data_IF_598888889072
#
_entry.id   IF_598888889072
#
_cell.length_a   1.000
_cell.length_b   1.000
_cell.length_c   1.000
_cell.angle_alpha   90.00
_cell.angle_beta   90.00
_cell.angle_gamma   90.00
#
_symmetry.space_group_name_H-M   'P 1'
#
loop_
_entity.id
_entity.type
_entity.pdbx_description
1 polymer ?
#
# COMPACT_ATOMS: atom_id res chain seq x y z
N UNK A 1 -10.09 -13.17 -10.18
CA UNK A 1 -8.88 -13.03 -10.80
C UNK A 1 -8.41 -13.29 -12.00
N UNK A 2 -8.46 -12.67 -13.12
CA UNK A 2 -8.71 -12.89 -14.39
C UNK A 2 -6.90 -13.75 -14.93
N UNK A 3 -7.29 -14.75 -15.45
CA UNK A 3 -6.11 -15.59 -15.93
C UNK A 3 -4.72 -14.95 -16.43
N UNK A 4 -4.83 -13.28 -16.73
CA UNK A 4 -3.73 -13.02 -17.32
C UNK A 4 -3.14 -11.12 -16.20
N UNK A 5 -3.56 -11.57 -14.73
CA UNK A 5 -3.37 -11.07 -13.96
C UNK A 5 -2.69 -11.94 -12.86
N UNK A 6 -3.23 -12.88 -12.60
CA UNK A 6 -2.44 -14.60 -12.40
C UNK A 6 -1.17 -14.19 -12.60
N UNK A 7 -0.75 -14.40 -14.35
CA UNK A 7 -0.06 -14.79 -15.02
C UNK A 7 1.53 -13.80 -15.04
N UNK A 8 0.64 -12.27 -14.69
CA UNK A 8 1.43 -11.49 -14.46
C UNK A 8 2.25 -11.79 -13.07
N UNK A 9 1.95 -12.02 -11.98
CA UNK A 9 2.00 -12.33 -10.96
C UNK A 9 3.02 -13.52 -10.60
N UNK A 10 2.45 -14.54 -11.35
CA UNK A 10 3.23 -15.57 -11.43
C UNK A 10 5.23 -15.24 -11.95
N UNK A 11 4.79 -14.61 -13.35
CA UNK A 11 6.01 -14.10 -14.19
C UNK A 11 7.25 -12.96 -13.31
N UNK A 12 6.39 -12.32 -12.47
CA UNK A 12 7.24 -11.55 -11.55
C UNK A 12 7.97 -12.26 -10.38
N UNK A 13 7.31 -13.50 -9.55
CA UNK A 13 8.21 -13.80 -9.06
C UNK A 13 9.17 -14.61 -9.65
N UNK A 14 9.04 -15.18 -11.01
CA UNK A 14 10.16 -15.86 -11.80
C UNK A 14 10.86 -14.67 -11.88
N UNK A 15 11.29 -13.97 -12.26
CA UNK A 15 11.92 -12.91 -12.75
C UNK A 15 12.18 -12.00 -11.34
N UNK A 16 12.41 -12.42 -10.38
CA UNK A 16 12.82 -12.19 -9.45
C UNK A 16 13.72 -13.04 -8.30
N UNK A 17 13.78 -14.44 -9.12
CA UNK A 17 15.13 -15.36 -9.14
C UNK A 17 15.87 -15.34 -9.95
N UNK A 18 15.54 -14.44 -11.54
CA UNK A 18 16.76 -14.79 -12.71
C UNK A 18 16.77 -13.52 -12.78
N UNK A 19 18.48 -13.50 -12.51
CA UNK A 19 18.74 -12.25 -12.48
C UNK A 19 19.73 -12.25 -14.17
N UNK A 20 18.97 -12.74 -15.22
CA UNK A 20 19.89 -12.99 -16.59
C UNK A 20 18.38 -12.00 -17.47
N UNK A 21 19.08 -11.69 -18.49
CA UNK A 21 18.17 -11.28 -19.44
C UNK A 21 16.61 -11.81 -19.32
N UNK A 22 16.52 -13.21 -19.25
CA UNK A 22 15.30 -13.44 -19.35
C UNK A 22 14.25 -12.93 -18.41
N UNK A 23 14.81 -12.61 -17.23
CA UNK A 23 14.42 -12.30 -16.02
C UNK A 23 13.82 -10.60 -16.59
N UNK A 24 14.84 -9.81 -16.98
CA UNK A 24 14.37 -8.46 -17.61
C UNK A 24 13.30 -8.25 -18.78
N UNK A 25 13.45 -9.16 -19.48
CA UNK A 25 12.09 -10.05 -20.40
C UNK A 25 11.34 -10.23 -19.88
N UNK A 26 10.98 -11.08 -19.04
CA UNK A 26 9.74 -11.34 -18.29
C UNK A 26 9.33 -10.13 -17.66
N UNK A 27 10.00 -9.03 -16.95
CA UNK A 27 9.57 -7.38 -16.33
C UNK A 27 8.93 -7.22 -17.45
N UNK A 28 9.45 -6.87 -18.57
CA UNK A 28 8.69 -6.34 -20.02
C UNK A 28 7.78 -6.67 -20.08
N UNK A 29 7.60 -8.21 -20.06
CA UNK A 29 6.25 -8.58 -20.35
C UNK A 29 4.97 -8.06 -19.52
N UNK A 30 5.45 -8.13 -18.04
CA UNK A 30 4.76 -7.60 -17.05
C UNK A 30 3.97 -6.20 -17.67
N UNK A 31 5.26 -5.38 -17.41
CA UNK A 31 4.38 -4.22 -17.92
C UNK A 31 3.71 -4.30 -19.12
N UNK A 32 3.44 -4.98 -20.07
CA UNK A 32 3.15 -4.88 -21.57
C UNK A 32 1.73 -5.97 -20.81
N UNK A 33 1.49 -6.99 -19.81
CA UNK A 33 0.29 -7.22 -19.70
C UNK A 33 -0.54 -6.14 -18.67
N UNK A 34 0.04 -5.38 -18.11
CA UNK A 34 -0.61 -4.36 -16.89
C UNK A 34 -1.20 -3.69 -17.76
N UNK A 35 -0.58 -2.95 -18.99
CA UNK A 35 -0.95 -1.63 -19.77
C UNK A 35 -1.70 -2.39 -20.84
N UNK A 36 -1.77 -3.52 -20.86
CA UNK A 36 -3.51 -3.98 -21.46
C UNK A 36 -4.65 -4.16 -20.50
N UNK A 37 -4.47 -4.71 -19.78
CA UNK A 37 -5.10 -4.84 -18.74
C UNK A 37 -5.82 -3.01 -18.11
N UNK A 38 -5.17 -2.41 -17.57
CA UNK A 38 -5.27 -1.29 -16.94
C UNK A 38 -4.30 -0.31 -17.09
N UNK A 39 -3.91 0.64 -17.81
CA UNK A 39 -2.84 1.76 -17.91
C UNK A 39 -3.27 2.71 -17.30
N UNK A 40 -4.50 2.85 -16.00
CA UNK A 40 -3.92 3.64 -14.78
C UNK A 40 -3.44 2.76 -13.79
N UNK A 41 -3.19 1.52 -13.85
CA UNK A 41 -2.21 0.85 -12.98
C UNK A 41 -0.74 0.66 -12.88
N UNK A 42 -0.49 1.66 -13.94
CA UNK A 42 0.93 2.02 -14.00
C UNK A 42 1.70 3.10 -13.60
N UNK A 43 0.88 3.43 -12.59
CA UNK A 43 1.29 4.97 -12.37
C UNK A 43 2.25 4.75 -10.74
N UNK A 44 3.21 5.47 -10.47
CA UNK A 44 3.79 5.38 -9.32
C UNK A 44 2.88 5.03 -7.96
N UNK A 45 2.96 4.21 -7.60
CA UNK A 45 2.21 4.10 -6.38
C UNK A 45 2.90 4.85 -5.36
N UNK A 46 1.87 5.62 -4.68
CA UNK A 46 1.90 7.19 -3.64
C UNK A 46 2.63 8.46 -4.52
N UNK A 47 2.67 8.17 -5.97
CA UNK A 47 2.69 9.64 -6.77
C UNK A 47 4.41 9.47 -6.99
N UNK A 48 4.16 10.54 -7.94
CA UNK A 48 6.12 10.98 -8.66
C UNK A 48 6.99 10.93 -7.44
N UNK A 49 6.47 11.86 -6.41
CA UNK A 49 7.26 12.53 -5.35
C UNK A 49 7.55 11.45 -4.03
N UNK A 50 6.85 10.67 -3.65
CA UNK A 50 6.87 9.14 -3.12
C UNK A 50 8.39 8.57 -3.60
N UNK A 51 8.79 8.39 -4.92
CA UNK A 51 9.26 7.82 -5.64
C UNK A 51 10.83 8.75 -5.98
N UNK A 52 11.34 10.05 -5.61
CA UNK A 52 12.00 10.49 -5.60
C UNK A 52 12.84 9.81 -4.88
N UNK A 53 12.93 10.03 -3.15
CA UNK A 53 13.39 9.53 -2.38
C UNK A 53 13.86 8.03 -2.25
N UNK A 54 13.48 7.02 -2.43
CA UNK A 54 14.16 5.69 -3.02
C UNK A 54 14.94 5.75 -4.15
N UNK A 55 14.74 6.52 -5.32
CA UNK A 55 15.44 6.63 -6.22
C UNK A 55 17.11 7.97 -5.76
N UNK A 56 17.08 8.26 -5.13
CA UNK A 56 17.70 9.21 -4.51
C UNK A 56 18.79 8.55 -3.34
N UNK A 57 17.89 7.68 -3.07
CA UNK A 57 18.80 6.99 -1.73
C UNK A 57 19.33 5.37 -2.32
N UNK A 58 18.87 4.72 -3.85
CA UNK A 58 19.90 3.97 -4.04
C UNK A 58 20.41 4.49 -4.98
N UNK A 59 20.12 5.83 -5.47
CA UNK A 59 21.67 6.17 -6.75
C UNK A 59 22.78 6.22 -5.65
N UNK A 60 22.88 7.25 -4.11
CA UNK A 60 23.55 7.28 -3.18
C UNK A 60 24.57 6.26 -2.74
N UNK A 61 23.80 4.68 -2.35
CA UNK A 61 24.10 3.61 -2.18
C UNK A 61 24.90 2.96 -2.83
N UNK A 62 25.26 3.39 -4.56
CA UNK A 62 26.12 3.08 -5.35
C UNK A 62 27.46 3.79 -5.17
N UNK A 63 27.63 4.85 -4.13
CA UNK A 63 28.69 5.24 -4.53
C UNK A 63 29.61 4.71 -3.24
N UNK A 64 30.76 4.36 -3.40
CA UNK A 64 31.95 3.85 -2.68
C UNK A 64 32.84 4.36 -1.77
N UNK A 65 31.84 4.93 -0.73
CA UNK A 65 33.01 5.90 0.56
C UNK A 65 34.06 5.76 0.32
N UNK A 66 35.23 4.61 0.01
CA UNK A 66 36.40 4.22 0.36
C UNK A 66 37.03 5.03 -0.87
N UNK A 67 36.79 5.36 -2.42
CA UNK A 67 37.33 5.55 -3.07
C UNK A 67 36.29 6.82 -4.33
N UNK A 68 35.11 7.47 -3.03
CA UNK A 68 35.06 8.25 -3.59
C UNK A 68 34.48 8.51 -4.83
N UNK A 69 34.64 7.20 -5.68
CA UNK A 69 33.87 6.55 -6.67
C UNK A 69 32.17 6.26 -6.89
N UNK A 70 31.73 6.29 -8.30
CA UNK A 70 30.43 5.48 -8.29
C UNK A 70 30.90 4.53 -9.15
N UNK A 71 30.45 3.38 -8.59
CA UNK A 71 30.21 2.00 -9.04
C UNK A 71 29.77 1.47 -9.66
N UNK A 72 29.75 1.13 -11.31
CA UNK A 72 28.82 0.44 -11.96
C UNK A 72 28.30 -0.63 -11.42
N UNK A 73 28.52 -1.57 -11.01
CA UNK A 73 28.16 -2.90 -10.86
C UNK A 73 27.41 -1.80 -9.71
N UNK A 74 27.94 -1.70 -8.63
CA UNK A 74 26.59 -1.00 -7.51
C UNK A 74 25.16 -0.60 -8.50
N UNK A 75 25.31 0.39 -9.17
CA UNK A 75 24.73 1.34 -10.09
C UNK A 75 23.68 0.08 -10.92
N UNK A 76 24.14 -0.72 -11.31
CA UNK A 76 23.29 -1.83 -12.26
C UNK A 76 22.36 -2.71 -11.11
N UNK A 77 22.74 -3.07 -9.67
CA UNK A 77 22.45 -3.50 -8.89
C UNK A 77 21.05 -3.09 -8.26
N UNK A 78 21.76 -1.59 -7.97
CA UNK A 78 20.80 -0.26 -7.55
C UNK A 78 19.68 -0.34 -8.24
N UNK A 79 20.10 -0.09 -9.78
CA UNK A 79 18.86 0.13 -10.93
C UNK A 79 17.76 -1.36 -10.83
N UNK A 80 18.65 -2.55 -10.71
CA UNK A 80 17.86 -3.67 -10.96
C UNK A 80 16.83 -3.34 -9.99
N UNK A 81 17.15 -3.48 -8.63
CA UNK A 81 16.40 -3.15 -7.45
C UNK A 81 14.95 -2.17 -7.56
N UNK A 82 15.57 -0.87 -8.29
CA UNK A 82 14.63 -0.01 -8.45
C UNK A 82 13.45 -0.69 -9.59
N UNK A 83 13.57 -0.90 -10.39
CA UNK A 83 12.96 -1.68 -11.62
C UNK A 83 11.82 -2.93 -11.43
N UNK A 84 12.62 -3.43 -10.24
CA UNK A 84 11.55 -4.35 -9.65
C UNK A 84 10.74 -3.92 -8.17
N UNK A 85 11.42 -3.15 -7.49
CA UNK A 85 10.17 -2.30 -6.76
C UNK A 85 9.11 -1.37 -7.52
N UNK A 86 9.40 -1.01 -8.62
CA UNK A 86 8.62 -0.47 -9.77
C UNK A 86 7.15 -1.70 -9.85
N UNK A 87 7.80 -2.48 -10.19
CA UNK A 87 6.63 -3.41 -10.89
C UNK A 87 6.18 -4.14 -10.13
N UNK A 88 6.69 -4.57 -8.65
CA UNK A 88 5.65 -5.08 -7.80
C UNK A 88 5.35 -3.45 -7.44
N UNK A 89 5.30 -2.23 -7.36
CA UNK A 89 4.06 -1.40 -7.04
C UNK A 89 3.09 -0.99 -8.08
N UNK A 90 3.21 -1.53 -9.68
CA UNK A 90 2.69 -1.64 -10.56
C UNK A 90 1.51 -2.57 -10.31
N UNK A 91 1.78 -3.82 -10.17
CA UNK A 91 1.43 -5.27 -9.67
C UNK A 91 0.37 -5.03 -8.56
N UNK A 92 0.67 -3.77 -7.45
CA UNK A 92 -0.29 -3.72 -6.20
C UNK A 92 -1.62 -3.01 -7.03
N UNK A 93 -1.25 -1.60 -7.56
CA UNK A 93 -1.92 -0.91 -8.38
C UNK A 93 -3.28 -1.28 -9.03
N UNK A 94 -2.59 -2.83 -10.05
CA UNK A 94 -3.48 -3.75 -10.27
C UNK A 94 -4.57 -4.52 -9.54
N UNK A 95 -3.81 -5.06 -8.97
CA UNK A 95 -5.23 -5.39 -7.97
C UNK A 95 -5.82 -4.41 -6.98
N UNK A 96 -5.37 -3.22 -7.12
CA UNK A 96 -6.01 -2.63 -6.18
C UNK A 96 -7.32 -1.56 -7.24
N UNK A 97 -6.86 -1.71 -8.73
CA UNK A 97 -8.03 -1.30 -9.26
C UNK A 97 -8.89 -2.22 -9.50
N UNK A 98 -8.48 -3.61 -10.20
CA UNK A 98 -9.44 -4.36 -10.38
C UNK A 98 -10.22 -5.67 -9.12
N UNK A 99 -9.84 -4.81 -8.22
CA UNK A 99 -10.47 -5.86 -6.97
C UNK A 99 -11.27 -5.02 -6.91
N UNK A 100 -12.95 -5.19 -7.05
CA UNK A 100 -13.90 -4.80 -5.97
C UNK A 100 -14.16 -5.41 -4.61
N UNK A 101 -14.36 -4.47 -3.27
CA UNK A 101 -14.81 -4.60 -2.36
C UNK A 101 -15.71 -5.72 -1.93
N UNK A 102 -16.90 -6.00 -2.98
CA UNK A 102 -18.09 -7.14 -3.55
C UNK A 102 -17.09 -8.32 -3.54
N UNK A 103 -16.05 -8.55 -4.17
CA UNK A 103 -15.21 -9.57 -4.92
C UNK A 103 -14.60 -10.06 -3.58
N UNK A 104 -14.12 -9.40 -2.91
CA UNK A 104 -13.48 -9.58 -1.02
C UNK A 104 -14.66 -10.62 -0.60
N UNK A 105 -16.04 -9.54 -0.46
CA UNK A 105 -16.53 -10.69 0.22
C UNK A 105 -17.40 -11.50 -0.19
N UNK A 106 -17.27 -11.66 -1.57
CA UNK A 106 -17.90 -13.43 -1.84
C UNK A 106 -16.94 -14.05 -1.88
N UNK A 107 -15.81 -13.91 -1.84
CA UNK A 107 -14.22 -14.51 -1.67
C UNK A 107 -14.56 -15.15 -0.14
N UNK A 108 -14.63 -14.18 0.93
CA UNK A 108 -14.59 -14.20 2.33
C UNK A 108 -16.15 -15.66 2.15
N UNK A 109 -17.14 -15.27 1.98
CA UNK A 109 -18.09 -16.40 2.17
C UNK A 109 -17.81 -17.49 1.71
N UNK A 110 -17.30 -17.65 0.13
CA UNK A 110 -16.94 -19.35 0.02
C UNK A 110 -15.93 -19.99 0.49
N UNK A 111 -15.37 -19.25 1.60
CA UNK A 111 -14.28 -20.18 2.00
C UNK A 111 -14.52 -20.03 3.69
N UNK A 112 -15.91 -19.61 4.20
CA UNK A 112 -16.42 -19.85 5.14
C UNK A 112 -15.68 -18.96 6.31
N UNK A 113 -15.17 -17.96 6.12
CA UNK A 113 -14.23 -17.28 6.73
C UNK A 113 -14.95 -15.84 7.55
N UNK A 114 -16.24 -15.82 7.77
CA UNK A 114 -17.21 -14.91 8.26
C UNK A 114 -16.90 -13.89 9.54
N UNK A 115 -15.93 -14.82 10.35
CA UNK A 115 -15.53 -13.63 11.53
C UNK A 115 -14.00 -12.95 10.53
N UNK A 116 -13.81 -13.04 10.19
CA UNK A 116 -12.52 -12.14 9.03
C UNK A 116 -13.25 -11.07 8.23
N UNK A 117 -14.32 -11.84 7.61
CA UNK A 117 -14.97 -10.83 6.93
C UNK A 117 -15.83 -9.71 7.66
N UNK A 118 -16.45 -9.81 8.75
CA UNK A 118 -17.22 -9.07 10.18
C UNK A 118 -15.78 -7.77 10.27
N UNK A 119 -14.48 -8.39 10.68
CA UNK A 119 -13.65 -7.52 11.04
C UNK A 119 -13.04 -7.02 10.09
N UNK A 120 -13.03 -7.18 9.08
CA UNK A 120 -12.13 -6.66 7.59
C UNK A 120 -13.35 -5.41 7.21
N UNK A 121 -14.56 -5.65 7.27
CA UNK A 121 -15.88 -4.68 6.75
C UNK A 121 -15.87 -3.89 7.75
N UNK A 122 -15.95 -4.45 9.51
CA UNK A 122 -16.17 -3.16 10.01
C UNK A 122 -14.77 -2.21 10.16
N UNK A 123 -13.41 -3.07 10.21
CA UNK A 123 -13.01 -1.71 10.21
C UNK A 123 -12.34 -1.09 9.57
N UNK A 124 -12.82 -1.31 7.75
CA UNK A 124 -13.20 -0.51 7.11
C UNK A 124 -13.91 0.64 7.25
N UNK A 125 -15.51 0.41 8.09
CA UNK A 125 -16.50 1.10 8.14
C UNK A 125 -15.69 2.47 9.12
N UNK A 126 -14.99 1.52 10.00
CA UNK A 126 -14.43 3.06 10.81
C UNK A 126 -13.53 3.73 10.57
N UNK A 127 -12.27 3.08 9.76
CA UNK A 127 -11.31 3.49 8.94
C UNK A 127 -12.23 4.81 7.62
N UNK A 128 -13.04 4.41 7.06
CA UNK A 128 -13.33 5.22 6.20
C UNK A 128 -14.80 6.65 7.22
N UNK A 129 -15.00 6.57 8.42
CA UNK A 129 -15.87 7.86 9.26
C UNK A 129 -14.84 8.34 9.70
N UNK A 130 -13.58 7.50 10.29
CA UNK A 130 -12.02 8.66 10.83
C UNK A 130 -11.64 8.99 9.77
N UNK A 131 -11.62 8.62 8.74
CA UNK A 131 -11.06 9.66 7.52
C UNK A 131 -11.16 11.44 7.70
N UNK A 132 -12.50 11.56 7.83
CA UNK A 132 -12.96 12.85 8.22
C UNK A 132 -12.36 13.49 9.08
N UNK A 133 -12.18 13.01 9.92
CA UNK A 133 -12.12 13.22 11.65
C UNK A 133 -10.46 13.81 11.65
N UNK A 134 -9.75 12.86 11.01
CA UNK A 134 -8.29 12.90 11.06
C UNK A 134 -7.92 13.90 11.06
N UNK A 135 -8.40 14.56 9.22
CA UNK A 135 -7.55 15.44 8.84
C UNK A 135 -7.79 16.72 9.77
N UNK A 136 -8.83 16.91 10.36
CA UNK A 136 -9.66 17.96 11.39
C UNK A 136 -8.56 17.99 12.09
N UNK A 137 -8.32 17.06 13.32
CA UNK A 137 -7.83 16.57 14.23
C UNK A 137 -6.34 16.56 14.05
N UNK A 138 -6.17 16.65 12.93
CA UNK A 138 -4.14 16.60 11.96
C UNK A 138 -3.99 17.98 12.06
N UNK A 139 -4.94 18.68 10.93
CA UNK A 139 -5.12 20.32 11.40
C UNK A 139 -4.95 21.34 12.88
N UNK A 140 -5.83 20.86 13.57
CA UNK A 140 -5.72 21.61 14.98
C UNK A 140 -4.24 21.06 15.55
N UNK A 141 -4.11 19.90 15.16
CA UNK A 141 -2.91 19.52 16.28
C UNK A 141 -1.49 19.79 15.48
N UNK A 142 -1.07 19.74 14.25
CA UNK A 142 0.14 21.09 13.39
C UNK A 142 -0.37 22.11 13.96
N UNK A 143 -1.61 23.27 14.13
CA UNK A 143 -1.46 24.53 14.58
C UNK A 143 -1.22 24.92 15.96
N UNK A 144 -1.55 23.58 16.71
CA UNK A 144 -0.52 24.15 17.89
C UNK A 144 0.82 23.41 18.18
N UNK A 145 1.08 22.75 17.39
CA UNK A 145 2.25 21.65 17.42
C UNK A 145 3.36 22.40 16.33
N UNK A 146 3.56 23.57 16.29
CA UNK A 146 4.89 23.67 14.92
C UNK A 146 6.35 23.38 15.66
N UNK A 147 7.31 23.04 14.38
CA UNK A 147 8.57 22.70 14.96
C UNK A 147 8.91 21.32 15.51
N UNK A 148 10.11 21.27 16.55
CA UNK A 148 10.11 20.58 17.22
C UNK A 148 9.21 19.67 18.52
N UNK A 149 7.83 20.52 18.41
CA UNK A 149 6.79 20.28 19.72
C UNK A 149 5.99 19.45 18.16
N UNK A 150 5.76 19.77 17.41
CA UNK A 150 5.42 18.25 16.32
C UNK A 150 5.64 17.20 16.64
N UNK A 151 7.18 16.43 17.07
CA UNK A 151 7.87 15.46 17.25
C UNK A 151 7.43 14.72 18.73
N UNK A 152 7.68 15.66 19.56
CA UNK A 152 7.71 15.44 21.25
C UNK A 152 6.38 15.33 21.69
N UNK A 153 5.29 15.86 20.68
CA UNK A 153 3.63 15.94 21.36
C UNK A 153 2.94 14.61 20.62
N UNK A 154 3.72 14.23 19.78
CA UNK A 154 3.20 12.93 18.72
C UNK A 154 1.98 12.11 19.33
N UNK A 155 2.25 11.70 20.58
CA UNK A 155 1.45 10.76 22.00
C UNK A 155 0.21 10.97 21.55
N UNK A 156 0.29 12.76 21.84
CA UNK A 156 -1.29 13.28 21.93
C UNK A 156 -2.11 13.00 20.78
N UNK A 157 -1.34 13.26 19.49
CA UNK A 157 -2.10 12.92 18.37
C UNK A 157 -2.87 11.55 18.11
N UNK A 158 -1.89 10.48 18.33
CA UNK A 158 -2.04 9.25 18.53
C UNK A 158 -3.38 9.09 19.59
N UNK A 159 -3.56 9.31 20.84
CA UNK A 159 -4.17 9.48 21.82
C UNK A 159 -5.56 9.88 21.64
N UNK A 160 -5.86 10.87 20.45
CA UNK A 160 -6.97 11.24 20.06
C UNK A 160 -7.83 10.32 18.80
N UNK A 161 -6.61 10.21 18.18
CA UNK A 161 -6.65 8.82 17.14
C UNK A 161 -7.65 7.87 17.53
N UNK A 162 -6.91 7.32 18.78
CA UNK A 162 -7.50 5.81 19.54
C UNK A 162 -8.82 6.21 20.27
N UNK A 163 -8.80 7.32 21.28
CA UNK A 163 -10.12 7.47 21.78
C UNK A 163 -11.42 7.93 20.62
N UNK A 164 -10.96 8.73 19.70
CA UNK A 164 -12.07 8.52 18.18
C UNK A 164 -12.33 7.30 17.71
N UNK A 165 -11.57 6.26 17.60
CA UNK A 165 -11.97 5.65 16.63
C UNK A 165 -12.51 4.12 17.75
N UNK A 166 -12.18 4.20 19.05
CA UNK A 166 -12.99 3.45 20.23
C UNK A 166 -14.58 3.73 20.07
N UNK A 167 -14.72 5.41 20.25
CA UNK A 167 -16.09 6.12 19.81
C UNK A 167 -16.80 5.51 19.07
N UNK A 168 -16.23 5.72 17.71
CA UNK A 168 -16.86 5.29 16.62
C UNK A 168 -17.10 3.84 16.82
N UNK A 169 -16.42 2.97 16.92
CA UNK A 169 -16.52 1.58 17.26
C UNK A 169 -17.59 1.29 18.02
N UNK A 170 -18.15 2.40 19.21
CA UNK A 170 -18.76 1.57 20.71
C UNK A 170 -20.36 2.02 19.13
N UNK A 171 -20.54 3.31 18.72
CA UNK A 171 -21.51 3.73 17.94
C UNK A 171 -22.23 2.80 16.83
N UNK A 172 -21.31 2.05 16.52
CA UNK A 172 -21.30 1.44 15.33
C UNK A 172 -21.62 -0.21 15.66
N UNK A 173 -21.23 -0.33 17.38
CA UNK A 173 -22.10 -1.79 17.72
C UNK A 173 -23.12 -1.66 18.47
N UNK A 174 -23.38 -0.81 18.66
CA UNK A 174 -24.60 0.00 19.13
C UNK A 174 -25.63 0.05 17.97
N UNK A 175 -25.20 0.52 16.93
CA UNK A 175 -26.23 0.48 15.88
C UNK A 175 -26.29 -0.52 15.02
N UNK A 176 -25.85 -2.20 15.31
CA UNK A 176 -25.76 -3.05 14.93
C UNK A 176 -26.68 -4.09 15.51
N UNK A 177 -26.63 -3.71 16.74
CA UNK A 177 -27.29 -4.38 18.15
C UNK A 177 -28.87 -3.74 17.91
N UNK A 178 -28.88 -2.42 17.68
CA UNK A 178 -30.66 -1.51 17.60
C UNK A 178 -31.21 -2.09 16.32
N UNK A 179 -30.15 -2.52 15.54
CA UNK A 179 -31.20 -3.31 14.11
C UNK A 179 -31.19 -4.95 14.60
N UNK A 180 -31.20 -5.34 15.48
CA UNK A 180 -30.71 -6.78 15.70
C UNK A 180 -29.78 -7.54 14.83
N UNK A 181 -28.58 -6.93 14.24
CA UNK A 181 -27.62 -7.63 13.72
C UNK A 181 -26.46 -8.19 14.34
N UNK A 182 -26.19 -8.55 15.29
CA UNK A 182 -26.03 -8.42 16.72
C UNK A 182 -26.17 -8.52 18.03
N UNK A 183 -26.29 -9.82 18.82
CA UNK A 183 -26.55 -10.64 19.98
C UNK A 183 -25.61 -9.64 21.05
N UNK A 184 -26.32 -9.96 22.03
CA UNK A 184 -25.03 -9.62 23.58
C UNK A 184 -24.49 -10.82 23.91
#
# INVERSE_FOLDING_TARGET
>A
MKFLEISAFLLFIISSFISNWIGYLMLLIIFLIVLFISKKSLRFMGGFKFWIFPAIFLFIMSFDFNTFGLSSEKLISNTNIFVHLYIFGVLINLINDTIKMKDLTIFFDRYRFYKLKFISLFTLSVMRRMSSDVSDVFYFYRRENSGFKFFKNIHMLVYVCVRNSVKISYDLVELLYTRGLYEK
#
